data_IF_826558181415
#
_entry.id   IF_826558181415
#
_cell.length_a   1.000
_cell.length_b   1.000
_cell.length_c   1.000
_cell.angle_alpha   90.00
_cell.angle_beta   90.00
_cell.angle_gamma   90.00
#
_symmetry.space_group_name_H-M   'P 1'
#
loop_
_entity.id
_entity.type
_entity.pdbx_description
1 polymer ?
#
# COMPACT_ATOMS: atom_id res chain seq x y z
N UNK A 1 4.30 20.39 -11.02
CA UNK A 1 5.35 19.49 -11.41
C UNK A 1 6.47 18.88 -11.18
N UNK A 2 6.26 17.58 -11.50
CA UNK A 2 7.18 16.64 -11.08
C UNK A 2 8.71 16.88 -10.63
N UNK A 3 9.53 16.59 -10.07
CA UNK A 3 10.85 16.26 -9.90
C UNK A 3 11.39 15.37 -9.72
N UNK A 4 12.36 14.68 -10.19
CA UNK A 4 13.43 13.81 -10.00
C UNK A 4 14.73 13.89 -9.69
N UNK A 5 15.14 13.68 -8.34
CA UNK A 5 16.63 13.77 -8.31
C UNK A 5 17.41 13.14 -9.21
N UNK A 6 18.44 13.76 -9.28
CA UNK A 6 19.44 12.93 -10.38
C UNK A 6 19.93 11.63 -9.73
N UNK A 7 20.20 10.41 -10.63
CA UNK A 7 20.90 9.25 -9.89
C UNK A 7 21.97 9.31 -9.25
N UNK A 8 22.98 10.31 -10.09
CA UNK A 8 24.26 10.77 -9.15
C UNK A 8 24.11 10.92 -7.52
N UNK A 9 22.90 11.66 -7.39
CA UNK A 9 22.59 12.35 -5.96
C UNK A 9 22.01 11.08 -5.24
N UNK A 10 21.41 10.32 -5.67
CA UNK A 10 20.50 9.39 -5.17
C UNK A 10 21.61 8.39 -4.83
N UNK A 11 22.69 7.92 -5.89
CA UNK A 11 23.94 7.12 -5.40
C UNK A 11 24.68 7.71 -3.93
N UNK A 12 25.11 9.14 -4.08
CA UNK A 12 25.84 9.75 -3.12
C UNK A 12 24.64 9.25 -1.45
N UNK A 13 23.59 9.76 -1.66
CA UNK A 13 23.26 9.60 -0.15
C UNK A 13 22.83 8.14 0.19
N UNK A 14 22.88 7.33 -0.89
CA UNK A 14 22.94 6.10 -0.37
C UNK A 14 24.14 5.41 0.33
N UNK A 15 25.18 5.75 -0.50
CA UNK A 15 26.79 5.78 0.00
C UNK A 15 26.73 5.84 1.13
N UNK A 16 26.13 7.57 1.54
CA UNK A 16 26.14 8.01 2.89
C UNK A 16 25.60 7.22 4.17
N UNK A 17 24.51 6.94 3.61
CA UNK A 17 23.65 5.47 4.90
C UNK A 17 24.60 4.20 4.92
N UNK A 18 25.05 3.77 3.75
CA UNK A 18 25.63 2.59 3.78
C UNK A 18 27.48 2.87 5.45
N UNK A 19 28.07 4.03 4.76
CA UNK A 19 29.00 4.30 5.62
C UNK A 19 28.26 4.33 6.65
N UNK A 20 27.29 4.59 7.14
CA UNK A 20 27.00 5.00 8.55
C UNK A 20 25.94 3.42 8.85
N UNK A 21 26.30 2.36 8.20
CA UNK A 21 26.06 1.06 8.24
C UNK A 21 24.45 0.59 7.99
N UNK A 22 23.37 1.40 7.23
CA UNK A 22 22.50 1.04 7.08
C UNK A 22 22.64 0.12 5.60
N UNK A 23 22.34 -0.92 5.52
CA UNK A 23 22.33 -1.90 4.67
C UNK A 23 21.18 -1.80 3.63
N UNK A 24 20.03 -1.64 4.13
CA UNK A 24 19.04 -1.69 3.08
C UNK A 24 18.46 -0.33 2.63
N UNK A 25 17.97 -0.22 1.44
CA UNK A 25 17.50 0.87 0.77
C UNK A 25 16.32 0.90 0.80
N UNK A 26 15.45 2.14 1.03
CA UNK A 26 14.57 2.68 0.31
C UNK A 26 14.04 3.87 -0.84
N UNK A 27 14.11 3.10 -1.72
CA UNK A 27 13.67 4.43 -2.99
C UNK A 27 12.44 4.84 -2.51
N UNK A 28 12.39 6.29 -2.38
CA UNK A 28 11.21 7.17 -1.58
C UNK A 28 10.57 7.79 -3.47
N UNK A 29 9.76 7.56 -3.59
CA UNK A 29 8.64 8.58 -5.03
C UNK A 29 7.34 8.11 -4.95
N UNK A 30 6.36 9.03 -5.77
CA UNK A 30 5.07 9.02 -5.83
C UNK A 30 4.50 7.50 -6.07
N UNK A 31 5.84 7.53 -7.80
CA UNK A 31 5.81 6.06 -8.49
C UNK A 31 6.89 5.52 -8.97
N UNK A 32 7.65 4.79 -8.50
CA UNK A 32 9.20 4.22 -8.87
C UNK A 32 9.08 3.67 -10.58
N UNK A 33 8.50 3.29 -11.11
CA UNK A 33 8.07 2.93 -12.58
C UNK A 33 8.06 4.17 -13.25
N UNK A 34 7.99 5.53 -12.71
CA UNK A 34 7.69 6.59 -13.78
C UNK A 34 9.07 7.33 -13.36
N UNK A 35 10.26 7.15 -12.76
CA UNK A 35 11.23 7.54 -12.26
C UNK A 35 12.07 8.30 -13.32
N UNK A 36 12.19 9.50 -13.79
CA UNK A 36 12.66 10.18 -14.73
C UNK A 36 11.72 10.23 -16.14
N UNK A 37 10.65 10.29 -15.92
CA UNK A 37 9.58 10.60 -16.71
C UNK A 37 8.87 11.26 -16.52
N UNK A 38 8.67 12.21 -17.34
CA UNK A 38 7.37 13.34 -17.12
C UNK A 38 6.20 13.30 -17.76
N UNK A 39 5.86 12.21 -18.37
CA UNK A 39 4.80 11.70 -18.78
C UNK A 39 4.00 10.30 -18.30
N UNK A 40 3.00 9.80 -18.61
CA UNK A 40 1.91 9.05 -17.72
C UNK A 40 3.13 7.14 -18.52
N UNK A 41 3.44 7.52 -19.59
CA UNK A 41 4.81 6.11 -19.87
C UNK A 41 6.05 6.02 -19.03
N UNK A 42 6.38 5.35 -18.34
CA UNK A 42 7.47 5.38 -17.76
C UNK A 42 8.69 5.42 -18.97
N UNK A 43 9.47 5.53 -18.53
CA UNK A 43 11.21 5.80 -19.09
C UNK A 43 11.84 4.52 -18.90
N UNK A 44 11.73 3.45 -19.29
CA UNK A 44 12.10 2.17 -18.43
C UNK A 44 13.51 2.04 -18.69
N UNK A 45 14.29 2.84 -20.12
CA UNK A 45 16.07 2.74 -19.01
C UNK A 45 16.22 3.29 -18.32
N UNK A 46 15.53 4.30 -18.20
CA UNK A 46 16.45 5.31 -16.87
C UNK A 46 15.70 4.96 -15.53
N UNK A 47 14.11 3.81 -15.47
CA UNK A 47 14.04 3.01 -14.02
C UNK A 47 15.42 1.90 -14.27
N UNK A 48 15.35 1.12 -14.82
CA UNK A 48 16.28 0.29 -15.25
C UNK A 48 17.36 0.32 -14.73
N UNK A 49 18.20 1.80 -15.19
CA UNK A 49 19.23 2.28 -14.55
C UNK A 49 19.48 2.45 -13.14
N UNK A 50 18.24 3.17 -12.65
CA UNK A 50 18.56 3.74 -11.16
C UNK A 50 18.60 1.93 -10.51
N UNK A 51 17.89 1.41 -10.80
CA UNK A 51 17.75 -0.37 -10.09
C UNK A 51 18.99 -0.76 -10.10
N UNK A 52 19.50 -0.93 -11.24
CA UNK A 52 21.10 -1.32 -11.72
C UNK A 52 22.08 -0.94 -11.23
N UNK A 53 22.41 0.39 -10.88
CA UNK A 53 23.06 1.24 -10.02
C UNK A 53 23.16 1.53 -8.53
N UNK A 54 21.71 1.37 -8.44
CA UNK A 54 21.85 1.41 -7.04
C UNK A 54 22.06 -0.17 -6.43
N UNK A 55 21.92 -1.57 -7.24
CA UNK A 55 22.22 -3.08 -6.71
C UNK A 55 23.71 -3.24 -6.99
N UNK A 56 24.53 -2.22 -7.04
CA UNK A 56 25.86 -2.27 -7.34
C UNK A 56 26.94 -1.88 -6.53
N UNK A 57 26.31 -0.77 -5.66
CA UNK A 57 27.07 -0.55 -4.41
C UNK A 57 27.36 -1.43 -3.36
N UNK A 58 28.58 -1.74 -3.37
CA UNK A 58 28.94 -2.30 -2.27
C UNK A 58 28.53 -2.15 -0.77
N UNK A 59 27.76 -3.10 -0.06
CA UNK A 59 27.36 -3.51 1.65
C UNK A 59 25.92 -3.59 1.47
N UNK A 60 24.73 -3.22 -0.04
CA UNK A 60 23.40 -3.41 0.02
C UNK A 60 23.25 -4.62 0.12
N UNK A 61 22.31 -4.60 0.86
CA UNK A 61 21.35 -6.17 1.44
C UNK A 61 19.89 -6.22 0.73
N UNK A 62 19.24 -5.38 0.64
CA UNK A 62 17.87 -4.81 0.33
C UNK A 62 17.50 -3.63 -0.27
N UNK A 63 16.91 -3.56 -1.45
CA UNK A 63 16.21 -2.24 -1.68
C UNK A 63 14.26 -2.70 -1.70
N UNK A 64 13.62 -2.00 -1.06
CA UNK A 64 12.07 -1.68 -1.34
C UNK A 64 12.22 -0.07 -1.63
N UNK A 65 11.20 -0.38 -2.52
CA UNK A 65 10.12 1.51 -2.80
C UNK A 65 9.28 1.83 -1.70
N UNK A 66 8.83 3.27 -2.09
CA UNK A 66 7.70 3.70 -0.94
C UNK A 66 6.94 3.50 -1.53
N UNK A 67 6.92 4.05 -3.24
CA UNK A 67 5.07 4.11 -3.73
C UNK A 67 5.25 3.17 -5.09
N UNK A 68 4.05 2.82 -5.55
CA UNK A 68 4.29 1.99 -6.88
C UNK A 68 2.76 2.68 -6.93
N UNK A 69 2.22 2.92 -8.57
CA UNK A 69 0.73 2.68 -9.23
C UNK A 69 0.48 1.78 -9.68
N UNK A 70 -0.45 1.40 -9.24
CA UNK A 70 -1.20 -0.14 -9.74
C UNK A 70 -1.37 0.03 -11.50
N UNK A 71 -1.64 1.22 -12.09
CA UNK A 71 -1.88 1.49 -13.49
C UNK A 71 -0.51 1.64 -13.96
N UNK A 72 0.93 2.18 -13.49
CA UNK A 72 1.96 1.90 -14.09
C UNK A 72 2.47 0.37 -14.53
N UNK A 73 2.10 -0.29 -13.08
CA UNK A 73 2.42 -1.68 -13.15
C UNK A 73 1.42 -2.67 -14.34
N UNK A 74 0.40 -2.36 -14.42
CA UNK A 74 -0.72 -3.20 -15.25
C UNK A 74 -0.63 -2.73 -16.71
N UNK A 75 0.26 -1.46 -16.90
CA UNK A 75 0.53 -1.30 -18.05
C UNK A 75 1.85 -1.71 -18.84
N UNK A 76 2.59 -1.69 -17.72
CA UNK A 76 4.23 -2.17 -18.20
C UNK A 76 4.80 -3.47 -17.26
N UNK A 77 4.12 -4.71 -17.65
CA UNK A 77 4.62 -5.75 -16.13
C UNK A 77 5.72 -6.26 -16.87
N UNK A 78 6.75 -6.16 -17.77
CA UNK A 78 7.73 -6.71 -17.92
C UNK A 78 9.11 -5.65 -17.42
N UNK A 79 8.64 -4.61 -17.22
CA UNK A 79 9.32 -3.57 -16.67
C UNK A 79 9.40 -3.59 -15.25
N UNK A 80 8.30 -4.08 -14.82
CA UNK A 80 7.88 -4.54 -13.41
C UNK A 80 8.76 -5.67 -13.15
N UNK A 81 8.83 -6.80 -13.91
CA UNK A 81 9.80 -7.91 -13.71
C UNK A 81 11.36 -8.26 -13.90
N UNK A 82 11.44 -6.71 -14.94
CA UNK A 82 13.28 -6.35 -15.11
C UNK A 82 13.75 -5.81 -14.06
N UNK A 83 13.10 -5.41 -13.53
CA UNK A 83 13.67 -4.62 -11.81
C UNK A 83 13.35 -5.05 -10.35
N UNK A 84 12.52 -6.27 -10.55
CA UNK A 84 12.55 -7.11 -9.54
C UNK A 84 13.76 -8.63 -9.60
N UNK A 85 13.79 -8.74 -11.02
CA UNK A 85 15.51 -9.56 -11.24
C UNK A 85 16.75 -8.92 -10.58
N UNK A 86 16.49 -7.61 -10.63
CA UNK A 86 17.69 -7.04 -10.29
C UNK A 86 17.70 -7.06 -9.11
N UNK A 87 16.42 -6.56 -8.67
CA UNK A 87 16.82 -6.80 -6.78
C UNK A 87 17.13 -7.49 -6.23
N UNK A 88 16.58 -8.97 -6.45
CA UNK A 88 16.86 -10.44 -6.32
C UNK A 88 18.40 -10.60 -6.85
N UNK A 89 18.96 -10.35 -7.27
CA UNK A 89 20.43 -10.40 -7.29
C UNK A 89 21.24 -10.10 -5.75
N UNK A 90 20.52 -9.25 -5.31
CA UNK A 90 21.37 -9.01 -3.78
C UNK A 90 20.72 -10.16 -2.72
N UNK A 91 21.77 -10.05 -1.47
CA UNK A 91 22.06 -11.47 -0.79
C UNK A 91 20.43 -11.19 -0.12
N UNK A 92 19.90 -10.78 0.67
CA UNK A 92 18.54 -10.54 1.52
C UNK A 92 17.42 -10.30 0.98
N UNK A 93 17.56 -10.07 -0.36
CA UNK A 93 16.23 -9.79 -0.67
C UNK A 93 15.34 -10.92 -1.14
N UNK A 94 14.27 -11.03 -0.37
CA UNK A 94 13.21 -12.40 -0.33
C UNK A 94 11.95 -11.57 -1.00
N UNK A 95 11.33 -10.36 -0.55
CA UNK A 95 10.24 -9.83 -1.11
C UNK A 95 10.63 -8.57 -1.09
N UNK A 96 10.17 -8.14 -1.93
CA UNK A 96 9.72 -6.28 -2.63
C UNK A 96 8.39 -5.79 -1.91
N UNK A 97 9.33 -4.81 -0.53
CA UNK A 97 7.99 -3.85 0.17
C UNK A 97 7.74 -2.98 -0.43
N UNK A 98 6.38 -2.54 -1.08
CA UNK A 98 6.16 -0.92 -1.43
C UNK A 98 4.49 -0.74 -0.77
N UNK A 99 3.76 0.44 -1.13
CA UNK A 99 2.87 0.82 -0.94
C UNK A 99 2.23 1.36 -2.02
N UNK A 100 0.81 1.20 -2.29
CA UNK A 100 -0.12 1.60 -3.27
C UNK A 100 -1.75 1.61 -3.20
N UNK A 101 -2.50 2.63 -3.63
CA UNK A 101 -3.40 3.01 -3.47
C UNK A 101 -4.35 2.05 -4.19
N UNK A 102 -5.35 1.38 -3.81
CA UNK A 102 -6.86 1.36 -4.33
C UNK A 102 -7.64 1.78 -4.55
N UNK A 103 -7.53 2.84 -3.05
CA UNK A 103 -8.78 3.74 -2.83
C UNK A 103 -10.74 3.07 -2.90
N UNK A 104 -11.17 2.89 -4.04
CA UNK A 104 -12.24 2.39 -4.03
C UNK A 104 -12.56 1.05 -4.85
N UNK A 105 -13.30 0.33 -5.02
CA UNK A 105 -13.63 -0.42 -6.78
C UNK A 105 -14.75 0.70 -7.26
N UNK A 106 -15.42 1.11 -6.67
CA UNK A 106 -16.13 2.27 -7.90
C UNK A 106 -15.36 3.05 -8.95
N UNK A 107 -15.68 2.94 -10.36
CA UNK A 107 -15.63 3.79 -11.34
C UNK A 107 -15.66 5.34 -11.56
N UNK A 108 -16.83 5.45 -10.90
CA UNK A 108 -17.66 6.97 -10.48
C UNK A 108 -16.54 7.37 -9.68
N UNK A 109 -16.60 6.93 -8.49
CA UNK A 109 -16.07 7.48 -7.34
C UNK A 109 -14.40 7.91 -8.02
N UNK A 110 -13.90 6.95 -8.73
CA UNK A 110 -12.51 7.08 -9.42
C UNK A 110 -12.73 8.08 -9.91
N UNK A 111 -13.97 8.36 -11.35
CA UNK A 111 -13.84 9.47 -12.33
C UNK A 111 -14.47 10.90 -11.36
N UNK A 112 -15.03 10.49 -10.62
CA UNK A 112 -15.19 11.92 -9.94
C UNK A 112 -13.99 13.00 -8.87
N UNK A 113 -13.20 11.79 -8.32
CA UNK A 113 -12.27 12.39 -7.51
C UNK A 113 -10.70 12.03 -7.80
N UNK A 114 -10.88 11.23 -8.42
CA UNK A 114 -9.27 10.00 -8.70
C UNK A 114 -9.32 9.97 -10.38
N UNK A 115 -9.55 11.25 -11.42
CA UNK A 115 -9.54 10.32 -12.58
C UNK A 115 -7.72 10.45 -13.23
N UNK A 116 -6.73 10.64 -12.68
CA UNK A 116 -5.56 10.15 -12.84
C UNK A 116 -4.93 9.11 -12.49
N UNK A 117 -5.78 8.61 -11.75
CA UNK A 117 -5.21 6.99 -11.43
C UNK A 117 -5.44 5.63 -12.09
N UNK A 118 -6.32 5.51 -13.49
CA UNK A 118 -6.55 4.16 -14.10
C UNK A 118 -5.42 4.46 -15.51
N UNK A 119 -5.17 6.21 -15.33
CA UNK A 119 -4.52 7.07 -16.61
C UNK A 119 -2.92 5.83 -17.36
N UNK A 120 -3.38 5.23 -18.49
CA UNK A 120 -4.00 6.15 -19.37
C UNK A 120 -5.48 5.16 -19.59
N UNK A 121 -5.61 4.30 -19.14
CA UNK A 121 -7.08 3.69 -19.35
C UNK A 121 -8.36 4.87 -18.71
N UNK A 122 -9.70 4.47 -19.12
CA UNK A 122 -10.71 5.26 -18.54
C UNK A 122 -11.03 4.66 -17.22
N UNK A 123 -11.42 5.35 -16.04
CA UNK A 123 -12.48 4.62 -14.94
C UNK A 123 -12.78 3.28 -15.13
N UNK A 124 -13.56 2.59 -15.76
CA UNK A 124 -14.61 2.05 -15.76
C UNK A 124 -13.73 0.50 -15.95
N UNK A 125 -12.18 0.89 -16.51
CA UNK A 125 -10.76 -0.20 -15.73
C UNK A 125 -10.22 -0.18 -14.46
N UNK A 126 -10.76 0.76 -13.61
CA UNK A 126 -10.54 0.56 -12.64
C UNK A 126 -9.95 -0.69 -11.73
N UNK A 127 -11.37 -1.67 -11.63
CA UNK A 127 -11.12 -2.55 -10.79
C UNK A 127 -10.23 -3.61 -11.49
N UNK A 128 -10.58 -3.92 -12.95
CA UNK A 128 -9.47 -4.95 -13.74
C UNK A 128 -8.16 -4.69 -13.52
N UNK A 129 -7.97 -3.45 -13.46
CA UNK A 129 -6.48 -2.64 -13.17
C UNK A 129 -5.80 -2.99 -11.64
N UNK A 130 -6.56 -2.33 -10.82
CA UNK A 130 -6.58 -3.13 -9.28
C UNK A 130 -6.21 -4.57 -9.16
N UNK A 131 -6.84 -5.61 -9.75
CA UNK A 131 -7.04 -7.20 -9.93
C UNK A 131 -5.84 -7.57 -10.58
N UNK A 132 -5.65 -7.11 -11.90
CA UNK A 132 -4.08 -7.36 -12.22
C UNK A 132 -2.90 -7.33 -12.22
N UNK A 133 -3.13 -5.94 -11.66
CA UNK A 133 -1.51 -5.22 -11.03
C UNK A 133 -1.38 -5.97 -10.12
N UNK A 134 -2.23 -6.43 -9.24
CA UNK A 134 -2.13 -7.24 -7.73
C UNK A 134 -1.43 -8.59 -8.16
N UNK A 135 -1.99 -9.03 -8.90
CA UNK A 135 -1.39 -10.14 -9.44
C UNK A 135 -0.01 -10.45 -10.11
N UNK A 136 0.23 -9.26 -11.22
CA UNK A 136 1.79 -8.75 -11.75
C UNK A 136 2.30 -8.85 -10.64
N UNK A 137 2.34 -7.69 -9.26
CA UNK A 137 2.86 -7.23 -7.94
C UNK A 137 3.28 -8.96 -7.34
N UNK A 138 2.40 -9.80 -7.41
CA UNK A 138 2.65 -10.77 -6.23
C UNK A 138 3.37 -12.03 -7.13
N UNK A 139 3.20 -12.12 -8.71
CA UNK A 139 3.81 -13.30 -9.31
C UNK A 139 5.56 -12.89 -9.33
N UNK A 140 5.94 -11.33 -9.07
CA UNK A 140 7.22 -10.91 -8.53
C UNK A 140 7.78 -10.77 -7.72
N UNK A 141 7.14 -11.25 -6.55
CA UNK A 141 7.02 -11.33 -5.42
C UNK A 141 6.98 -10.29 -4.45
N UNK A 142 6.65 -8.70 -5.04
CA UNK A 142 6.37 -7.54 -4.90
C UNK A 142 4.93 -7.97 -3.51
N UNK A 143 5.09 -7.40 -2.13
CA UNK A 143 3.94 -7.45 -0.97
C UNK A 143 3.49 -6.10 -0.87
N UNK A 144 2.09 -5.52 -1.62
CA UNK A 144 1.94 -4.09 -1.14
C UNK A 144 1.28 -3.80 0.00
N UNK A 145 1.71 -2.63 0.31
CA UNK A 145 0.14 -2.48 1.26
C UNK A 145 -0.17 -1.24 0.64
N UNK A 146 -2.12 -1.81 0.41
CA UNK A 146 -3.36 -0.85 -0.35
C UNK A 146 -3.80 0.24 0.62
N UNK A 147 -3.58 0.86 0.82
CA UNK A 147 -4.82 2.07 0.93
C UNK A 147 -6.06 1.96 0.10
N UNK A 148 -7.02 1.99 0.78
CA UNK A 148 -8.43 2.15 0.61
C UNK A 148 -9.26 3.12 1.43
N UNK A 149 -10.19 4.33 0.77
CA UNK A 149 -10.93 5.24 1.06
C UNK A 149 -12.23 4.99 1.44
N UNK A 150 -12.69 5.26 2.27
CA UNK A 150 -14.23 5.21 2.34
C UNK A 150 -14.52 6.79 3.27
N UNK A 151 -16.22 6.69 2.99
CA UNK A 151 -16.95 8.25 3.18
C UNK A 151 -16.50 9.17 2.08
N UNK A 152 -15.98 9.05 1.02
CA UNK A 152 -16.42 10.37 0.78
C UNK A 152 -17.55 10.94 0.12
N UNK A 153 -17.10 12.58 0.52
CA UNK A 153 -18.63 13.10 0.29
C UNK A 153 -19.69 12.66 -0.48
N UNK A 154 -19.13 12.12 -2.12
CA UNK A 154 -20.39 11.99 -2.85
C UNK A 154 -20.23 10.13 -2.88
N UNK A 155 -20.12 9.35 -1.95
CA UNK A 155 -19.93 8.24 -1.87
C UNK A 155 -21.24 7.36 -1.62
N UNK A 156 -21.81 6.39 -2.10
CA UNK A 156 -23.23 5.76 -1.66
C UNK A 156 -22.95 4.65 -1.64
N UNK A 157 -23.81 3.72 -0.93
CA UNK A 157 -23.74 2.64 -0.53
C UNK A 157 -23.29 1.33 -2.15
N UNK A 158 -23.99 1.87 -3.19
CA UNK A 158 -23.37 1.26 -4.32
C UNK A 158 -22.12 1.10 -4.52
N UNK A 159 -21.09 1.93 -3.92
CA UNK A 159 -19.96 2.18 -4.27
C UNK A 159 -19.37 1.70 -2.97
N UNK A 160 -19.77 1.73 -1.94
CA UNK A 160 -18.69 0.61 -0.76
C UNK A 160 -19.32 -1.15 -1.37
N UNK A 161 -20.45 -1.23 -2.23
CA UNK A 161 -20.77 -2.49 -2.49
C UNK A 161 -19.67 -3.44 -3.80
N UNK A 162 -19.86 -2.12 -4.46
CA UNK A 162 -18.59 -1.98 -5.33
C UNK A 162 -16.56 -2.18 -5.42
N UNK A 163 -16.67 -1.72 -4.32
CA UNK A 163 -15.69 -2.00 -3.36
C UNK A 163 -15.32 -3.58 -2.72
N UNK A 164 -16.53 -3.60 -2.32
CA UNK A 164 -16.13 -5.05 -1.50
C UNK A 164 -16.25 -6.11 -2.63
N UNK A 165 -17.19 -6.15 -3.88
CA UNK A 165 -17.10 -6.87 -4.68
C UNK A 165 -15.62 -7.05 -5.25
N UNK A 166 -14.96 -5.63 -5.80
CA UNK A 166 -13.44 -5.85 -5.89
C UNK A 166 -12.36 -6.56 -4.55
N UNK A 167 -12.81 -6.13 -3.62
CA UNK A 167 -12.15 -6.74 -2.24
C UNK A 167 -12.13 -8.58 -2.79
N UNK A 168 -13.39 -8.77 -2.96
CA UNK A 168 -13.54 -10.52 -3.35
C UNK A 168 -13.36 -10.86 -4.35
N UNK A 169 -12.76 -10.73 -5.74
CA UNK A 169 -11.67 -10.29 -6.80
C UNK A 169 -10.60 -10.81 -6.34
N UNK A 170 -9.94 -9.88 -5.45
CA UNK A 170 -8.75 -9.80 -5.13
C UNK A 170 -8.39 -10.28 -4.00
N UNK A 171 -8.86 -11.54 -3.27
CA UNK A 171 -8.86 -11.99 -1.79
C UNK A 171 -7.58 -12.96 -2.17
N UNK A 172 -7.64 -13.42 -3.42
CA UNK A 172 -6.02 -14.84 -3.29
C UNK A 172 -4.98 -13.90 -3.94
N UNK A 173 -4.82 -12.56 -3.73
CA UNK A 173 -3.57 -11.76 -3.51
C UNK A 173 -3.25 -11.70 -2.36
N UNK A 174 -1.65 -11.53 -2.04
CA UNK A 174 -0.91 -11.63 -1.04
C UNK A 174 -0.68 -9.81 -0.68
N UNK A 175 -1.02 -9.39 0.57
CA UNK A 175 -1.04 -7.96 0.34
C UNK A 175 -1.84 -7.56 2.08
N UNK A 176 -1.36 -6.10 2.41
CA UNK A 176 -1.85 -5.55 3.40
C UNK A 176 -3.08 -4.86 2.68
N UNK A 177 -4.23 -4.59 3.31
CA UNK A 177 -5.07 -3.50 3.00
C UNK A 177 -5.25 -2.34 4.15
N UNK A 178 -5.13 -1.07 4.16
CA UNK A 178 -5.55 -0.18 5.03
C UNK A 178 -6.76 0.71 4.48
N UNK A 179 -7.92 0.29 5.64
CA UNK A 179 -8.91 1.25 5.40
C UNK A 179 -8.60 2.59 5.54
N UNK A 180 -9.14 3.46 5.06
CA UNK A 180 -9.35 4.58 5.60
C UNK A 180 -10.66 5.87 5.72
N UNK A 181 -10.74 6.39 6.67
CA UNK A 181 -12.10 7.25 6.31
C UNK A 181 -11.81 8.89 6.12
N UNK A 182 -12.26 8.58 4.91
CA UNK A 182 -12.06 10.46 4.53
C UNK A 182 -11.93 11.59 5.46
N UNK A 183 -10.92 12.19 5.67
CA UNK A 183 -11.32 13.36 6.37
C UNK A 183 -10.96 14.19 5.82
N UNK A 184 -11.78 15.82 5.63
CA UNK A 184 -11.23 16.62 5.04
C UNK A 184 -9.85 17.78 5.90
N UNK A 185 -9.08 18.04 4.65
CA UNK A 185 -7.75 18.71 5.19
C UNK A 185 -7.54 20.01 4.49
N UNK A 186 -7.78 21.31 5.45
CA UNK A 186 -7.51 22.49 5.05
C UNK A 186 -6.36 22.82 3.50
N UNK A 187 -6.53 23.21 2.32
CA UNK A 187 -5.67 23.83 1.38
C UNK A 187 -5.88 22.15 0.34
N UNK A 188 -6.62 21.10 0.88
CA UNK A 188 -6.98 20.28 0.25
C UNK A 188 -7.99 20.58 -1.02
N UNK A 189 -8.76 20.05 -2.19
CA UNK A 189 -9.65 19.96 -2.69
C UNK A 189 -10.67 19.87 -2.24
N UNK A 190 -11.11 19.19 -1.05
CA UNK A 190 -12.39 19.02 -0.09
C UNK A 190 -12.15 19.18 1.31
N UNK A 191 -11.81 20.58 1.20
CA UNK A 191 -11.41 21.19 2.11
C UNK A 191 -12.68 21.71 2.70
N UNK A 192 -13.91 22.15 2.42
CA UNK A 192 -15.50 22.59 2.29
C UNK A 192 -16.05 21.69 2.85
N UNK A 193 -15.89 19.87 2.55
CA UNK A 193 -16.43 18.98 2.83
C UNK A 193 -16.56 18.27 4.67
N UNK A 194 -17.39 17.91 4.67
CA UNK A 194 -17.47 17.43 5.94
C UNK A 194 -16.61 15.85 6.26
N UNK A 195 -15.86 16.22 7.43
CA UNK A 195 -15.31 14.42 7.53
C UNK A 195 -16.29 13.64 8.04
N UNK A 196 -15.79 12.35 7.33
CA UNK A 196 -16.62 11.08 7.78
C UNK A 196 -16.06 11.24 8.98
N UNK A 197 -16.99 10.45 9.93
CA UNK A 197 -16.96 9.87 11.36
C UNK A 197 -17.60 9.14 11.57
N UNK A 198 -18.13 7.89 12.66
CA UNK A 198 -18.14 6.97 13.12
C UNK A 198 -19.77 7.16 13.10
N UNK A 199 -20.25 8.40 13.17
CA UNK A 199 -21.72 8.64 13.14
C UNK A 199 -22.23 8.63 11.75
N UNK A 200 -21.49 8.43 11.04
CA UNK A 200 -21.97 8.20 9.50
C UNK A 200 -21.74 6.85 8.84
N UNK A 201 -21.16 6.01 9.89
CA UNK A 201 -21.14 4.69 9.69
C UNK A 201 -22.24 3.81 9.27
N UNK A 202 -22.51 3.11 8.17
CA UNK A 202 -23.42 2.23 7.82
C UNK A 202 -22.84 1.07 8.01
N UNK A 203 -23.43 0.00 8.29
CA UNK A 203 -23.42 -2.00 7.85
C UNK A 203 -22.55 -2.07 6.98
N UNK A 204 -22.53 -1.63 5.92
CA UNK A 204 -21.13 -1.55 4.79
C UNK A 204 -19.97 -1.32 5.54
N UNK A 205 -20.18 -0.23 5.50
CA UNK A 205 -18.84 0.19 6.04
C UNK A 205 -17.98 -0.52 7.27
N UNK A 206 -18.48 -0.94 8.06
CA UNK A 206 -18.21 -2.19 8.78
C UNK A 206 -17.78 -3.48 8.03
N UNK A 207 -18.82 -3.96 7.25
CA UNK A 207 -17.99 -5.09 6.44
C UNK A 207 -16.84 -4.95 5.96
N UNK A 208 -17.03 -3.89 5.34
CA UNK A 208 -15.71 -3.11 4.34
C UNK A 208 -14.76 -3.34 5.11
N UNK A 209 -14.54 -2.63 6.61
CA UNK A 209 -13.66 -2.92 7.40
C UNK A 209 -13.25 -4.55 7.46
N UNK A 210 -14.29 -5.22 7.95
CA UNK A 210 -13.74 -6.68 8.43
C UNK A 210 -13.23 -7.30 7.01
N UNK A 211 -13.98 -7.13 5.95
CA UNK A 211 -13.12 -7.46 4.89
C UNK A 211 -11.63 -7.14 4.60
N UNK A 212 -11.68 -5.82 4.94
CA UNK A 212 -10.30 -5.48 4.65
C UNK A 212 -9.29 -5.88 5.50
N UNK A 213 -9.17 -6.42 6.86
CA UNK A 213 -8.74 -6.66 8.33
C UNK A 213 -8.26 -8.01 7.52
N UNK A 214 -9.69 -9.20 7.56
CA UNK A 214 -9.94 -10.79 6.94
C UNK A 214 -8.55 -11.13 6.30
N UNK A 215 -8.34 -10.44 4.78
CA UNK A 215 -7.52 -10.71 3.91
C UNK A 215 -6.07 -9.91 4.06
N UNK A 216 -6.11 -9.34 5.44
CA UNK A 216 -4.90 -8.53 5.76
C UNK A 216 -4.14 -9.76 6.63
N UNK A 217 -5.21 -10.09 7.65
CA UNK A 217 -4.13 -11.03 8.36
C UNK A 217 -3.96 -12.31 7.56
N UNK A 218 -5.30 -13.34 6.57
CA UNK A 218 -4.58 -14.23 5.80
C UNK A 218 -3.45 -13.85 4.90
N UNK A 219 -3.07 -12.80 4.50
CA UNK A 219 -1.82 -12.42 3.81
C UNK A 219 -0.70 -12.55 4.68
N UNK A 220 -0.91 -11.41 6.05
CA UNK A 220 0.39 -11.69 7.03
C UNK A 220 0.66 -13.17 7.38
N UNK A 221 -0.28 -13.76 8.25
CA UNK A 221 -0.37 -15.45 8.32
C UNK A 221 0.76 -16.68 7.17
N UNK A 222 0.02 -15.98 5.62
CA UNK A 222 0.93 -16.86 4.88
C UNK A 222 2.21 -16.67 4.75
N UNK A 223 2.39 -14.92 4.71
CA UNK A 223 3.85 -14.58 4.57
C UNK A 223 4.93 -15.15 6.01
N UNK A 224 4.43 -15.35 7.14
CA UNK A 224 4.80 -16.38 8.23
C UNK A 224 5.17 -17.26 8.26
N UNK A 225 4.36 -17.99 7.71
CA UNK A 225 4.34 -19.35 6.93
C UNK A 225 6.00 -19.43 5.95
N UNK A 226 5.53 -18.56 5.46
CA UNK A 226 6.97 -18.45 4.27
C UNK A 226 8.79 -18.17 4.97
N UNK A 227 8.74 -19.62 5.47
CA UNK A 227 10.26 -19.42 6.58
C UNK A 227 11.20 -18.45 6.41
N UNK A 228 11.49 -18.49 4.53
CA UNK A 228 12.48 -17.62 3.98
C UNK A 228 12.30 -16.11 4.34
N UNK A 229 11.54 -15.38 5.04
CA UNK A 229 11.21 -13.99 5.02
C UNK A 229 11.82 -13.84 6.57
N UNK A 230 11.63 -14.24 7.60
CA UNK A 230 12.31 -14.36 8.77
C UNK A 230 13.62 -14.34 9.38
N UNK A 231 14.00 -15.72 8.93
CA UNK A 231 14.94 -16.25 9.03
C UNK A 231 16.55 -15.19 8.56
N UNK A 232 16.28 -13.98 8.85
CA UNK A 232 17.89 -13.34 8.82
C UNK A 232 18.37 -14.09 9.80
N UNK A 233 19.87 -14.11 9.09
CA UNK A 233 21.08 -15.13 10.18
C UNK A 233 20.85 -13.92 11.54
N UNK A 234 21.44 -14.91 12.96
CA UNK A 234 21.71 -14.21 13.96
C UNK A 234 20.72 -14.08 14.98
N UNK A 235 19.45 -13.98 14.51
CA UNK A 235 18.27 -13.88 16.12
C UNK A 235 17.17 -15.06 16.28
N UNK A 236 17.51 -16.10 16.07
CA UNK A 236 16.37 -17.23 16.44
C UNK A 236 15.03 -17.01 17.84
N UNK A 237 15.53 -16.60 18.76
CA UNK A 237 14.82 -16.41 19.97
C UNK A 237 14.27 -14.86 19.88
N UNK A 238 15.04 -13.81 19.03
CA UNK A 238 14.48 -12.27 18.77
C UNK A 238 12.42 -13.00 17.27
N UNK A 239 13.36 -13.59 16.62
CA UNK A 239 12.39 -14.00 15.70
C UNK A 239 11.02 -15.02 16.08
N UNK A 240 11.29 -16.03 16.56
CA UNK A 240 10.45 -16.88 17.36
C UNK A 240 9.54 -15.92 18.77
N UNK A 241 9.98 -14.95 19.30
CA UNK A 241 9.27 -14.06 19.92
C UNK A 241 8.23 -13.45 19.06
N UNK A 242 9.14 -12.33 18.32
CA UNK A 242 8.29 -11.68 17.27
C UNK A 242 7.22 -12.34 16.57
N UNK A 243 7.45 -13.38 15.72
CA UNK A 243 6.52 -14.17 15.49
C UNK A 243 5.21 -15.01 16.58
N UNK A 244 5.90 -15.33 17.87
CA UNK A 244 4.68 -15.35 18.80
C UNK A 244 3.81 -14.11 18.97
N UNK A 245 3.93 -13.00 18.88
CA UNK A 245 3.75 -11.74 19.01
C UNK A 245 2.85 -11.02 17.94
N UNK A 246 3.34 -11.51 16.53
CA UNK A 246 2.03 -11.35 15.65
C UNK A 246 0.93 -11.64 15.52
N UNK A 247 1.41 -13.49 15.87
CA UNK A 247 0.39 -14.47 15.92
C UNK A 247 -0.99 -13.84 17.05
N UNK A 248 -0.53 -13.52 18.00
CA UNK A 248 -1.33 -13.47 19.28
C UNK A 248 -1.88 -11.81 18.97
N UNK A 249 -1.40 -10.93 17.96
CA UNK A 249 -2.42 -9.54 17.95
C UNK A 249 -3.40 -10.21 16.63
N UNK A 250 -2.51 -11.36 15.67
CA UNK A 250 -3.51 -11.56 14.66
C UNK A 250 -4.98 -12.56 15.49
N UNK A 251 -4.59 -13.09 16.19
CA UNK A 251 -5.48 -13.76 16.73
C UNK A 251 -6.57 -13.08 17.43
N UNK A 252 -6.47 -12.15 18.11
CA UNK A 252 -7.42 -10.93 18.90
C UNK A 252 -7.98 -9.99 17.92
N UNK A 253 -7.00 -9.70 16.82
CA UNK A 253 -8.18 -8.90 15.20
C UNK A 253 -8.99 -9.87 14.71
N UNK A 254 -9.04 -11.45 14.62
CA UNK A 254 -9.95 -12.20 14.09
C UNK A 254 -11.59 -12.36 14.95
N UNK A 255 -11.34 -12.19 15.98
CA UNK A 255 -12.47 -12.17 16.93
C UNK A 255 -13.21 -10.75 16.63
N UNK A 256 -13.18 -9.83 15.82
CA UNK A 256 -13.45 -8.99 15.61
C UNK A 256 -13.72 -9.04 14.12
N UNK A 257 -13.25 -9.74 13.15
CA UNK A 257 -13.65 -9.68 11.73
C UNK A 257 -14.85 -10.35 11.45
N UNK A 258 -15.27 -11.43 12.24
CA UNK A 258 -16.55 -11.78 11.31
C UNK A 258 -17.55 -11.03 12.07
N UNK A 259 -17.85 -10.28 13.36
CA UNK A 259 -19.25 -9.36 13.38
C UNK A 259 -19.16 -8.48 12.75
N UNK A 260 -17.70 -7.96 12.50
CA UNK A 260 -17.40 -6.82 11.16
C UNK A 260 -17.65 -6.95 9.63
N UNK A 261 -17.41 -8.39 9.30
CA UNK A 261 -18.02 -8.91 8.03
C UNK A 261 -19.07 -8.77 7.95
N UNK A 262 -19.94 -8.89 9.48
CA UNK A 262 -21.62 -9.25 9.10
C UNK A 262 -21.61 -7.74 9.19
N UNK A 263 -21.31 -6.57 9.09
CA UNK A 263 -21.45 -5.44 9.43
C UNK A 263 -22.08 -4.55 10.58
N UNK A 264 -22.00 -5.42 11.39
CA UNK A 264 -21.48 -4.83 13.35
C UNK A 264 -20.29 -4.11 13.61
N UNK A 265 -20.70 -3.38 14.10
CA UNK A 265 -19.74 -2.54 14.81
C UNK A 265 -19.11 -3.13 16.04
N UNK A 266 -18.01 -2.91 16.03
CA UNK A 266 -17.27 -3.54 17.47
C UNK A 266 -17.96 -2.58 18.95
N UNK A 267 -18.03 -3.62 20.15
CA UNK A 267 -19.00 -3.34 21.06
C UNK A 267 -19.55 -1.67 21.71
N UNK A 268 -17.85 -1.37 22.07
CA UNK A 268 -17.35 0.09 22.42
C UNK A 268 -16.97 1.16 21.22
N UNK A 269 -17.55 0.74 19.84
CA UNK A 269 -17.54 1.67 19.08
C UNK A 269 -18.39 3.26 19.64
N UNK A 270 -19.32 3.15 20.21
CA UNK A 270 -19.64 4.89 20.08
C UNK A 270 -18.92 5.27 21.61
N UNK A 271 -18.32 4.85 22.29
CA UNK A 271 -16.98 5.51 22.79
C UNK A 271 -15.72 6.37 22.45
N UNK A 272 -15.78 5.89 21.17
CA UNK A 272 -14.17 5.90 20.41
C UNK A 272 -14.58 7.56 19.88
N UNK A 273 -15.62 8.09 19.81
CA UNK A 273 -15.77 9.71 19.62
C UNK A 273 -15.09 10.49 20.88
N UNK A 274 -16.07 9.66 22.00
CA UNK A 274 -15.45 10.38 23.16
C UNK A 274 -13.90 10.86 23.28
N UNK A 275 -13.28 10.20 23.36
CA UNK A 275 -11.79 10.07 23.24
C UNK A 275 -10.88 10.45 21.68
N UNK A 276 -11.39 10.94 20.81
CA UNK A 276 -11.29 11.70 20.00
C UNK A 276 -11.38 13.00 19.56
N UNK A 277 -11.14 13.75 20.83
CA UNK A 277 -10.71 15.33 21.28
C UNK A 277 -9.70 15.77 20.23
N UNK A 278 -9.80 16.01 18.67
CA UNK A 278 -8.88 17.10 18.48
C UNK A 278 -8.16 17.71 18.89
N UNK A 279 -6.62 16.85 19.12
CA UNK A 279 -5.60 17.72 18.98
C UNK A 279 -5.88 19.06 18.72
N UNK A 280 -5.92 20.27 19.09
CA UNK A 280 -5.89 21.62 18.41
C UNK A 280 -4.33 21.61 18.54
N UNK A 281 -3.64 21.33 17.28
CA UNK A 281 -2.87 22.30 16.62
C UNK A 281 -2.58 23.49 17.11
N UNK A 282 -2.51 24.19 18.12
CA UNK A 282 -2.00 25.35 18.31
C UNK A 282 -0.40 25.04 17.92
N UNK A 283 -0.35 25.98 16.32
CA UNK A 283 0.37 26.42 16.33
C UNK A 283 0.95 27.71 16.76
N UNK A 284 2.06 27.68 17.66
CA UNK A 284 2.56 29.09 18.58
C UNK A 284 3.55 29.26 17.22
N UNK A 285 3.14 30.54 16.98
CA UNK A 285 4.01 31.47 15.76
C UNK A 285 5.26 32.37 16.70
#
# INVERSE_FOLDING_TARGET
KLRFKPIKKILKDINTNIEAGNERVLLHSEDILRYGSRKITPDREKVKRLFREVSQIEGIKEIKTSHISLASVYHNPDLLKQISEICFTLPEQRIIGTQTGIETGSPRIIDKYMKGKPLPSEPEKWPEIVEQALGILNDNKWFPACTLMYGLPAEKEEDVNKTLELLDDIKHTEKIIVPLNFVSMEGSALSEDSSFTAKDMQPVHWQLIGECMDQSINSIEKLLKKEQILNQEGNFIKNSVFRYFIKHLLKNAEKYTDDLKKGKPPKDYKNLDKNYRNPEVTIKN
#
